data_IF_936057846933
#
_entry.id   IF_936057846933
#
_cell.length_a   1.000
_cell.length_b   1.000
_cell.length_c   1.000
_cell.angle_alpha   90.00
_cell.angle_beta   90.00
_cell.angle_gamma   90.00
#
_symmetry.space_group_name_H-M   'P 1'
#
loop_
_entity.id
_entity.type
_entity.pdbx_description
1 polymer ?
#
# COMPACT_ATOMS: atom_id res chain seq x y z
N UNK A 1 -7.92 -24.88 17.50
CA UNK A 1 -7.94 -24.51 16.44
C UNK A 1 -6.69 -24.25 16.43
N UNK A 2 -5.61 -25.58 15.02
CA UNK A 2 -4.93 -25.79 15.07
C UNK A 2 -4.11 -24.39 14.04
N UNK A 3 -2.80 -24.35 14.41
CA UNK A 3 -2.14 -23.35 13.86
C UNK A 3 -2.16 -22.99 12.47
N UNK A 4 -2.33 -23.98 11.43
CA UNK A 4 -2.37 -24.03 10.33
C UNK A 4 -3.02 -23.43 10.02
N UNK A 5 -4.63 -23.65 10.33
CA UNK A 5 -6.09 -23.11 9.80
C UNK A 5 -6.11 -21.66 9.77
N UNK A 6 -4.99 -21.10 10.56
CA UNK A 6 -5.08 -19.53 10.39
C UNK A 6 -4.21 -18.95 9.74
N UNK A 7 -3.54 -19.79 8.97
CA UNK A 7 -2.42 -19.28 7.79
C UNK A 7 -3.04 -19.40 6.12
N UNK A 8 -3.95 -20.26 6.29
CA UNK A 8 -5.01 -20.43 5.05
C UNK A 8 -6.01 -19.24 5.31
N UNK A 9 -6.28 -18.27 5.90
CA UNK A 9 -7.61 -17.56 5.99
C UNK A 9 -7.00 -16.49 4.74
N UNK A 10 -8.64 -15.88 4.33
CA UNK A 10 -8.55 -14.69 3.16
C UNK A 10 -7.46 -13.46 3.66
N UNK A 11 -7.28 -13.68 5.09
CA UNK A 11 -6.30 -12.50 5.51
C UNK A 11 -5.20 -12.31 4.90
N UNK A 12 -4.46 -14.18 5.14
CA UNK A 12 -3.02 -14.06 4.57
C UNK A 12 -2.91 -13.94 3.24
N UNK A 13 -3.82 -14.33 2.06
CA UNK A 13 -3.44 -13.94 0.94
C UNK A 13 -3.57 -12.80 0.80
N UNK A 14 -4.49 -11.81 1.60
CA UNK A 14 -4.72 -10.03 1.41
C UNK A 14 -3.14 -9.75 1.60
N UNK A 15 -2.93 -10.10 2.71
CA UNK A 15 -1.64 -9.70 3.00
C UNK A 15 -0.03 -9.80 2.51
N UNK A 16 0.05 -11.27 1.82
CA UNK A 16 1.03 -11.32 1.04
C UNK A 16 0.83 -10.66 -0.54
N UNK A 17 -0.59 -10.60 -1.04
CA UNK A 17 -0.57 -10.01 -2.31
C UNK A 17 -0.40 -8.69 -2.13
N UNK A 18 -0.86 -7.68 -1.30
CA UNK A 18 -0.66 -6.31 -1.08
C UNK A 18 0.77 -6.17 -0.35
N UNK A 19 0.77 -7.09 0.45
CA UNK A 19 2.74 -6.52 1.02
C UNK A 19 3.73 -6.98 0.27
N UNK A 20 3.32 -8.10 -0.94
CA UNK A 20 4.54 -8.46 -1.80
C UNK A 20 4.25 -7.23 -2.72
N UNK A 21 3.58 -6.69 -3.51
CA UNK A 21 2.98 -5.38 -4.33
C UNK A 21 3.82 -4.49 -3.84
N UNK A 22 4.16 -4.28 -2.75
CA UNK A 22 4.06 -3.00 -1.53
C UNK A 22 5.78 -3.56 -1.99
N UNK A 23 6.33 -4.14 -1.40
CA UNK A 23 7.94 -4.61 -1.18
C UNK A 23 8.86 -4.34 -2.33
N UNK A 24 8.06 -5.14 -4.03
CA UNK A 24 7.95 -4.96 -4.86
C UNK A 24 8.35 -3.13 -5.35
N UNK A 25 7.21 -2.94 -5.14
CA UNK A 25 7.23 -0.95 -5.07
C UNK A 25 8.62 -0.24 -4.77
N UNK A 26 7.97 -0.70 -3.49
CA UNK A 26 9.58 0.25 -2.54
C UNK A 26 10.97 0.15 -3.11
N UNK A 27 10.85 -1.73 -3.39
CA UNK A 27 12.36 -1.27 -3.85
C UNK A 27 12.32 -1.12 -5.49
N UNK A 28 11.63 -1.06 -6.66
CA UNK A 28 11.67 -0.66 -7.75
C UNK A 28 11.66 0.84 -7.74
N UNK A 29 11.28 1.77 -6.96
CA UNK A 29 11.13 3.07 -6.51
C UNK A 29 12.58 3.58 -5.91
N UNK A 30 12.86 2.91 -4.91
CA UNK A 30 14.08 3.13 -4.93
C UNK A 30 15.49 3.16 -5.56
N UNK A 31 15.65 1.87 -6.64
CA UNK A 31 16.43 2.03 -7.43
C UNK A 31 16.36 2.62 -9.09
N UNK A 32 15.15 3.10 -9.39
CA UNK A 32 14.92 3.38 -10.60
C UNK A 32 13.63 4.33 -10.29
N UNK A 33 13.72 5.55 -9.28
CA UNK A 33 13.28 6.99 -8.90
C UNK A 33 12.35 7.07 -10.62
N UNK A 34 12.83 7.48 -11.38
CA UNK A 34 12.46 8.47 -12.53
C UNK A 34 11.70 7.55 -12.93
N UNK A 35 11.48 5.71 -13.18
CA UNK A 35 10.53 5.47 -13.33
C UNK A 35 8.68 5.68 -12.90
N UNK A 36 8.87 6.40 -11.39
CA UNK A 36 7.65 6.58 -11.10
C UNK A 36 7.18 7.79 -10.85
N UNK A 37 7.89 8.88 -11.64
CA UNK A 37 7.47 10.00 -12.35
C UNK A 37 6.19 10.37 -12.39
N UNK A 38 5.59 9.34 -13.05
CA UNK A 38 4.09 9.57 -13.24
C UNK A 38 3.37 9.81 -12.67
N UNK A 39 3.84 8.97 -11.31
CA UNK A 39 2.51 8.78 -10.56
C UNK A 39 2.65 10.06 -9.52
N UNK A 40 3.22 10.89 -9.46
CA UNK A 40 3.00 12.24 -8.91
C UNK A 40 3.23 13.73 -9.93
N UNK A 41 3.03 12.94 -10.84
CA UNK A 41 2.82 13.98 -12.32
C UNK A 41 0.62 14.48 -12.47
N UNK A 42 0.37 15.45 -12.41
CA UNK A 42 -1.08 15.46 -12.21
C UNK A 42 -1.45 15.92 -10.81
N UNK A 43 -0.94 15.85 -9.47
CA UNK A 43 -0.74 16.03 -8.42
C UNK A 43 -1.64 17.76 -8.31
N UNK A 44 -2.34 17.68 -7.33
CA UNK A 44 -3.15 19.48 -7.13
C UNK A 44 -1.53 20.11 -6.69
N UNK A 45 -1.69 21.47 -6.91
CA UNK A 45 -0.93 22.33 -6.92
C UNK A 45 0.02 22.74 -5.56
N UNK A 46 -0.99 22.42 -4.66
CA UNK A 46 -0.26 21.87 -2.96
C UNK A 46 0.76 21.11 -2.89
N UNK A 47 -0.01 20.19 -3.79
CA UNK A 47 1.26 18.92 -2.97
C UNK A 47 2.09 18.48 -4.21
N UNK A 48 2.18 19.28 -5.80
CA UNK A 48 3.07 19.56 -6.29
C UNK A 48 3.93 20.37 -5.96
N UNK A 49 3.53 21.66 -5.32
CA UNK A 49 4.61 22.28 -4.56
C UNK A 49 5.42 21.69 -3.50
N UNK A 50 4.78 20.91 -2.53
CA UNK A 50 5.38 19.88 -1.73
C UNK A 50 6.91 19.07 -2.04
N UNK A 51 6.26 18.48 -3.05
CA UNK A 51 6.90 17.73 -3.45
C UNK A 51 8.73 18.37 -4.47
N UNK A 52 8.20 19.13 -5.25
CA UNK A 52 9.07 20.33 -5.76
C UNK A 52 10.08 20.95 -4.86
N UNK A 53 9.92 21.23 -3.78
CA UNK A 53 10.01 21.80 -3.01
C UNK A 53 11.71 20.91 -2.17
N UNK A 54 11.21 19.54 -2.02
CA UNK A 54 12.25 18.28 -1.65
C UNK A 54 13.35 17.75 -2.80
N UNK A 55 12.88 17.77 -4.34
CA UNK A 55 13.21 16.94 -5.83
C UNK A 55 11.95 15.55 -5.16
N UNK A 56 11.69 15.74 -6.97
CA UNK A 56 11.40 14.29 -6.89
C UNK A 56 12.02 13.02 -6.54
N UNK A 57 13.05 12.86 -6.84
CA UNK A 57 13.67 12.07 -6.45
C UNK A 57 13.66 11.64 -4.67
N UNK A 58 13.84 12.55 -4.11
CA UNK A 58 14.11 12.47 -2.94
C UNK A 58 12.82 11.91 -2.24
N UNK A 59 11.71 12.45 -2.25
CA UNK A 59 10.29 12.42 -2.44
C UNK A 59 10.03 10.83 -2.48
N UNK A 60 10.01 10.23 -3.72
CA UNK A 60 10.00 8.67 -4.29
C UNK A 60 10.51 8.39 -3.57
N UNK A 61 11.86 8.34 -3.16
CA UNK A 61 12.59 7.68 -2.04
C UNK A 61 12.43 7.44 -0.51
N UNK A 62 11.22 8.53 0.22
CA UNK A 62 10.82 8.85 1.25
C UNK A 62 9.51 8.21 1.23
N UNK A 63 8.61 8.08 -0.05
CA UNK A 63 7.60 7.67 -0.08
C UNK A 63 7.85 6.24 -0.40
N UNK A 64 8.86 5.53 -0.55
CA UNK A 64 9.42 4.12 -0.95
C UNK A 64 9.53 3.52 0.13
N UNK A 65 10.63 4.53 1.55
CA UNK A 65 11.07 4.13 2.43
C UNK A 65 9.59 3.73 3.46
N UNK A 66 8.41 4.33 3.44
CA UNK A 66 6.77 3.89 3.85
C UNK A 66 6.43 3.24 3.17
N UNK A 67 6.34 2.75 1.87
CA UNK A 67 5.79 2.00 1.15
C UNK A 67 6.33 0.39 1.87
N UNK A 68 7.56 0.39 2.16
CA UNK A 68 8.48 -0.31 2.44
C UNK A 68 8.40 -1.09 3.89
N UNK A 69 7.96 0.01 5.00
CA UNK A 69 7.53 -0.08 6.21
C UNK A 69 6.18 -0.64 6.00
N UNK A 70 5.29 -0.48 5.57
CA UNK A 70 3.66 -0.95 5.24
C UNK A 70 3.73 -2.55 4.66
N UNK A 71 4.70 -2.97 3.92
CA UNK A 71 5.12 -4.65 3.10
C UNK A 71 5.44 -5.21 4.33
N UNK A 72 6.24 -4.79 5.33
CA UNK A 72 6.86 -5.25 6.49
C UNK A 72 5.78 -5.55 7.34
N UNK A 73 4.96 -4.99 7.63
CA UNK A 73 3.76 -4.66 8.37
C UNK A 73 2.94 -5.56 8.02
N UNK A 74 2.55 -5.61 6.51
CA UNK A 74 1.88 -6.71 5.92
C UNK A 74 2.50 -8.35 6.02
N UNK A 75 4.22 -8.34 5.77
CA UNK A 75 4.25 -9.67 5.71
C UNK A 75 4.67 -10.62 7.29
N UNK A 76 5.02 -9.70 8.03
CA UNK A 76 4.84 -10.04 9.58
C UNK A 76 4.10 -10.79 10.27
N UNK A 77 4.25 -11.81 10.64
CA UNK A 77 3.39 -13.01 10.92
C UNK A 77 2.47 -12.50 12.50
N UNK A 78 3.51 -11.89 13.26
CA UNK A 78 3.40 -11.78 14.64
C UNK A 78 2.97 -10.15 14.56
N UNK A 79 2.24 -9.56 13.47
CA UNK A 79 1.83 -7.91 13.50
C UNK A 79 0.64 -7.96 14.59
N UNK A 80 -0.09 -6.95 15.01
CA UNK A 80 -1.11 -7.12 15.67
C UNK A 80 -2.27 -6.66 14.98
N UNK A 81 -3.56 -6.94 15.39
CA UNK A 81 -4.53 -7.03 14.16
C UNK A 81 -4.80 -5.30 14.04
N UNK A 82 -4.93 -4.55 14.93
CA UNK A 82 -5.16 -3.10 15.00
C UNK A 82 -4.14 -2.34 13.62
N UNK A 83 -2.56 -2.83 13.49
CA UNK A 83 -1.71 -2.51 12.59
C UNK A 83 -1.76 -3.12 11.02
N UNK A 84 -2.35 -4.32 11.11
CA UNK A 84 -2.72 -4.66 10.28
C UNK A 84 -3.89 -3.93 9.67
N UNK A 85 -4.84 -3.81 10.09
CA UNK A 85 -6.20 -3.34 9.27
C UNK A 85 -5.55 -1.72 9.15
N UNK A 86 -4.67 -0.90 9.79
CA UNK A 86 -4.56 0.40 9.23
C UNK A 86 -3.59 0.46 8.29
N UNK A 87 -2.54 -0.76 8.13
CA UNK A 87 -2.22 -0.86 6.64
C UNK A 87 -2.57 -1.37 5.70
N UNK A 88 -3.64 -1.88 6.16
CA UNK A 88 -4.91 -2.18 4.92
C UNK A 88 -5.76 -0.80 4.15
N UNK A 89 -5.78 -0.31 5.17
CA UNK A 89 -6.45 1.00 4.92
C UNK A 89 -5.70 2.16 4.50
N UNK A 90 -4.39 2.22 5.00
CA UNK A 90 -3.49 3.52 4.00
C UNK A 90 -3.25 3.02 2.83
N UNK A 91 -2.74 1.74 2.11
CA UNK A 91 -3.48 0.91 1.32
C UNK A 91 -4.16 1.53 0.13
N UNK A 92 -5.65 1.24 0.83
CA UNK A 92 -6.96 1.90 0.16
C UNK A 92 -6.50 3.24 0.04
N UNK A 93 -6.35 4.02 0.74
CA UNK A 93 -6.50 5.13 1.08
C UNK A 93 -4.98 5.74 -0.31
N UNK A 94 -4.27 5.13 -0.71
CA UNK A 94 -3.11 4.96 -1.43
C UNK A 94 -3.74 4.98 -2.94
N UNK A 95 -4.29 3.67 -2.52
CA UNK A 95 -4.73 3.39 -4.41
C UNK A 95 -5.85 4.59 -4.38
N UNK A 96 -6.80 5.04 -3.54
CA UNK A 96 -7.78 6.08 -4.15
C UNK A 96 -6.97 7.25 -4.59
N UNK A 97 -6.41 7.56 -3.53
CA UNK A 97 -5.87 8.80 -4.63
C UNK A 97 -5.12 8.56 -5.73
N UNK A 98 -4.52 7.46 -6.00
CA UNK A 98 -3.91 7.48 -7.23
C UNK A 98 -4.91 7.24 -8.52
N UNK A 99 -5.64 6.34 -8.12
CA UNK A 99 -7.12 6.63 -9.07
C UNK A 99 -7.98 8.00 -9.02
N UNK A 100 -8.05 8.65 -8.05
CA UNK A 100 -8.47 10.60 -8.45
C UNK A 100 -7.56 11.57 -8.70
N UNK A 101 -6.30 11.20 -8.56
CA UNK A 101 -5.64 12.45 -9.13
C UNK A 101 -4.82 12.18 -10.43
N UNK A 102 -4.47 10.90 -10.57
CA UNK A 102 -3.45 10.60 -11.52
C UNK A 102 -4.53 10.02 -12.80
N UNK A 103 -5.91 9.43 -12.15
CA UNK A 103 -6.66 9.08 -13.36
C UNK A 103 -6.77 7.24 -13.24
N UNK A 104 -7.21 6.75 -14.28
CA UNK A 104 -7.40 5.37 -14.70
C UNK A 104 -7.10 4.72 -15.64
N UNK A 105 -6.06 4.81 -16.10
CA UNK A 105 -5.26 4.14 -17.58
C UNK A 105 -4.75 3.23 -17.32
N UNK A 106 -3.71 2.81 -18.34
CA UNK A 106 -3.48 1.61 -18.72
C UNK A 106 -1.95 1.16 -17.72
N UNK A 107 -1.23 1.92 -16.28
CA UNK A 107 -0.94 1.95 -15.95
C UNK A 107 -1.60 1.40 -14.15
N UNK A 108 -2.70 2.12 -14.14
CA UNK A 108 -3.31 2.62 -12.64
C UNK A 108 -4.70 1.45 -12.95
N UNK A 109 -5.11 0.99 -14.03
CA UNK A 109 -6.31 0.13 -14.00
C UNK A 109 -6.32 -1.36 -12.60
N UNK A 110 -4.96 -1.69 -12.56
CA UNK A 110 -4.79 -2.38 -11.55
C UNK A 110 -5.01 -2.06 -9.96
N UNK A 111 -5.00 -0.86 -9.89
CA UNK A 111 -5.04 -0.33 -8.03
C UNK A 111 -6.34 -0.64 -7.96
N UNK A 112 -7.58 -0.78 -9.03
CA UNK A 112 -8.83 -0.96 -8.48
C UNK A 112 -8.84 -2.23 -7.68
N UNK A 113 -8.00 -2.95 -8.38
CA UNK A 113 -7.76 -4.51 -7.51
C UNK A 113 -7.06 -4.07 -5.81
N UNK A 114 -6.29 -3.75 -5.87
CA UNK A 114 -5.57 -3.24 -4.73
C UNK A 114 -6.44 -2.53 -3.35
N UNK A 115 -7.27 -1.60 -4.23
CA UNK A 115 -8.12 -0.55 -3.41
C UNK A 115 -9.35 -1.71 -2.51
N UNK A 116 -9.73 -2.80 -3.72
CA UNK A 116 -10.98 -3.81 -3.15
C UNK A 116 -9.95 -4.69 -2.18
N UNK A 117 -8.95 -4.40 -2.41
CA UNK A 117 -7.83 -5.65 -1.10
C UNK A 117 -7.45 -5.06 0.18
N UNK A 118 -6.98 -3.75 -0.14
CA UNK A 118 -6.81 -2.91 0.88
C UNK A 118 -7.93 -2.76 1.50
N UNK A 119 -9.45 -2.54 1.02
CA UNK A 119 -11.10 -2.30 1.83
C UNK A 119 -10.93 -3.43 2.43
N UNK A 120 -10.71 -4.96 2.33
CA UNK A 120 -11.37 -6.13 2.39
C UNK A 120 -10.06 -6.76 3.55
N UNK A 121 -8.96 -6.09 3.34
CA UNK A 121 -7.85 -6.49 4.79
C UNK A 121 -8.28 -5.96 6.25
N UNK A 122 -8.98 -4.56 5.70
CA UNK A 122 -8.90 -2.95 6.55
C UNK A 122 -10.45 -4.16 6.96
N UNK A 123 -11.42 -4.19 6.95
CA UNK A 123 -12.82 -4.84 7.36
C UNK A 123 -12.54 -6.24 8.46
N UNK A 124 -12.02 -6.86 7.59
CA UNK A 124 -11.45 -8.18 7.91
C UNK A 124 -10.64 -8.32 9.24
N UNK A 125 -9.34 -7.60 9.53
CA UNK A 125 -8.24 -7.47 10.78
C UNK A 125 -9.05 -6.76 11.66
N UNK A 126 -10.51 -5.64 11.25
CA UNK A 126 -10.80 -4.89 12.95
C UNK A 126 -11.70 -6.41 13.04
N UNK A 127 -12.72 -7.13 12.30
CA UNK A 127 -13.39 -7.77 12.71
C UNK A 127 -13.02 -9.49 13.37
N UNK A 128 -11.72 -9.55 13.09
CA UNK A 128 -11.14 -10.80 13.80
C UNK A 128 -10.72 -9.92 14.93
N UNK A 129 -10.36 -8.79 15.56
CA UNK A 129 -10.06 -8.13 16.89
C UNK A 129 -11.07 -7.98 17.62
N UNK A 130 -12.27 -7.75 17.27
CA UNK A 130 -13.61 -7.39 18.14
C UNK A 130 -13.97 -9.46 18.68
N UNK A 131 -13.48 -10.40 17.89
CA UNK A 131 -13.31 -11.84 18.00
C UNK A 131 -12.60 -12.40 19.27
N UNK A 132 -11.50 -11.99 19.62
CA UNK A 132 -10.46 -12.36 20.72
C UNK A 132 -10.53 -12.18 21.91
#
# INVERSE_FOLDING_TARGET
MDKFQKIISPEWFLRLGLGGVYLYTSADIFLHPKGWYWAVRGLPQFAQGAINGMGIDNYLRIQAAGEFAIALILLLWFMPKKVVSTAGLLVALQMLAILLFVGIGLDTFRDIGLLGGGLALFVLSLKEEDRQ
#
